data_IF_170628305961
#
_entry.id   IF_170628305961
#
_cell.length_a   1.000
_cell.length_b   1.000
_cell.length_c   1.000
_cell.angle_alpha   90.00
_cell.angle_beta   90.00
_cell.angle_gamma   90.00
#
_symmetry.space_group_name_H-M   'P 1'
#
loop_
_entity.id
_entity.type
_entity.pdbx_description
1 polymer ?
#
# COMPACT_ATOMS: atom_id res chain seq x y z
N UNK A 1 -17.44 -4.42 -13.91
CA UNK A 1 -16.63 -5.87 -13.75
C UNK A 1 -17.50 -5.96 -14.79
N UNK A 2 -17.10 -7.29 -15.53
CA UNK A 2 -17.46 -7.97 -16.97
C UNK A 2 -17.05 -8.34 -17.69
N UNK A 3 -15.78 -8.57 -18.08
CA UNK A 3 -14.55 -9.77 -19.04
C UNK A 3 -15.06 -10.62 -18.24
N UNK A 4 -14.88 -12.09 -18.38
CA UNK A 4 -14.42 -13.44 -17.63
C UNK A 4 -12.95 -12.99 -17.60
N UNK A 5 -12.62 -13.84 -16.39
CA UNK A 5 -11.02 -14.12 -16.40
C UNK A 5 -10.00 -12.83 -16.23
N UNK A 6 -10.85 -11.42 -15.97
CA UNK A 6 -10.19 -10.39 -16.24
C UNK A 6 -9.60 -9.76 -14.68
N UNK A 7 -10.19 -10.50 -14.22
CA UNK A 7 -9.73 -9.58 -12.49
C UNK A 7 -8.41 -10.21 -12.48
N UNK A 8 -8.18 -9.17 -11.71
CA UNK A 8 -6.41 -9.32 -11.22
C UNK A 8 -6.30 -9.29 -9.26
N UNK A 9 -5.68 -10.35 -9.50
CA UNK A 9 -5.35 -10.65 -7.58
C UNK A 9 -4.68 -9.16 -6.96
N UNK A 10 -4.70 -9.22 -5.87
CA UNK A 10 -3.97 -8.22 -4.19
C UNK A 10 -3.29 -7.46 -4.85
N UNK A 11 -1.71 -8.89 -5.36
CA UNK A 11 -0.54 -8.51 -5.40
C UNK A 11 0.00 -7.75 -6.57
N UNK A 12 -0.54 -7.92 -7.90
CA UNK A 12 -1.31 -6.98 -8.88
C UNK A 12 -1.57 -6.14 -8.66
N UNK A 13 -2.39 -5.66 -8.09
CA UNK A 13 -2.90 -4.08 -7.85
C UNK A 13 -2.25 -3.70 -6.78
N UNK A 14 -1.58 -4.02 -6.28
CA UNK A 14 -0.70 -3.70 -5.51
C UNK A 14 0.73 -2.97 -6.49
N UNK A 15 0.88 -4.06 -6.88
CA UNK A 15 2.25 -3.48 -7.58
C UNK A 15 2.05 -2.42 -9.44
N UNK A 16 0.85 -2.81 -9.74
CA UNK A 16 -0.32 -2.20 -10.34
C UNK A 16 0.14 -0.43 -9.90
N UNK A 17 -0.46 0.30 -8.53
CA UNK A 17 -0.36 0.87 -7.66
C UNK A 17 1.05 1.67 -7.11
N UNK A 18 2.04 1.09 -7.38
CA UNK A 18 3.44 1.22 -7.02
C UNK A 18 4.44 1.20 -7.75
N UNK A 19 5.42 0.07 -7.86
CA UNK A 19 6.48 0.03 -8.67
C UNK A 19 5.99 -0.84 -10.03
N UNK A 20 4.97 -0.98 -10.74
CA UNK A 20 4.86 -0.97 -12.09
C UNK A 20 3.50 0.55 -12.58
N UNK A 21 3.02 0.93 -11.70
CA UNK A 21 3.31 2.90 -12.02
C UNK A 21 4.22 3.54 -12.62
N UNK A 22 5.10 3.68 -11.64
CA UNK A 22 6.91 4.05 -11.73
C UNK A 22 7.27 3.65 -12.66
N UNK A 23 7.41 2.09 -13.20
CA UNK A 23 8.20 2.02 -14.46
C UNK A 23 7.31 2.78 -15.96
N UNK A 24 6.46 2.27 -15.54
CA UNK A 24 5.53 2.59 -16.93
C UNK A 24 5.80 3.98 -17.24
N UNK A 25 6.07 4.94 -16.02
CA UNK A 25 6.21 6.57 -15.77
C UNK A 25 7.52 6.93 -16.49
N UNK A 26 8.71 6.00 -16.41
CA UNK A 26 10.20 5.74 -15.92
C UNK A 26 11.09 6.60 -14.81
N UNK A 27 9.99 6.52 -13.71
CA UNK A 27 10.60 7.21 -12.58
C UNK A 27 11.14 6.80 -11.32
N UNK A 28 12.46 6.92 -10.97
CA UNK A 28 13.01 6.04 -9.88
C UNK A 28 12.12 6.27 -8.41
N UNK A 29 10.74 5.81 -8.46
CA UNK A 29 10.38 5.65 -7.10
C UNK A 29 9.23 4.34 -7.47
N UNK A 30 8.37 3.83 -6.37
CA UNK A 30 7.93 2.98 -6.13
C UNK A 30 8.50 1.32 -6.23
N UNK A 31 9.06 1.50 -5.40
CA UNK A 31 10.52 0.13 -4.39
C UNK A 31 10.94 0.99 -3.53
N UNK A 32 11.34 -0.08 -2.47
CA UNK A 32 11.72 0.47 -1.09
C UNK A 32 13.24 -0.01 -1.74
N UNK A 33 14.26 0.57 -2.61
CA UNK A 33 15.72 -0.10 -2.91
C UNK A 33 16.73 1.08 -3.08
N UNK A 34 17.77 0.80 -2.52
CA UNK A 34 19.37 1.73 -2.74
C UNK A 34 18.78 2.63 -4.38
N UNK A 35 19.05 3.48 -4.26
CA UNK A 35 19.02 4.42 -5.93
C UNK A 35 17.90 5.20 -6.44
N UNK A 36 16.56 4.87 -5.28
CA UNK A 36 15.29 4.96 -4.99
C UNK A 36 15.52 6.10 -4.30
N UNK A 37 14.13 6.95 -4.59
CA UNK A 37 13.71 8.06 -4.12
C UNK A 37 12.91 7.43 -2.80
N UNK A 38 12.94 7.71 -1.62
CA UNK A 38 12.06 7.52 -0.59
C UNK A 38 11.05 8.47 -0.35
N UNK A 39 9.59 7.94 -1.46
CA UNK A 39 8.28 8.09 -1.53
C UNK A 39 7.59 6.66 -0.47
N UNK A 40 7.34 7.37 0.34
CA UNK A 40 6.25 6.25 1.48
C UNK A 40 5.21 6.31 2.50
N UNK A 41 4.28 5.03 2.37
CA UNK A 41 3.25 5.38 3.34
C UNK A 41 3.65 4.30 4.15
N UNK A 42 3.24 5.03 5.88
CA UNK A 42 3.44 3.96 6.67
C UNK A 42 2.05 3.93 7.38
N UNK A 43 0.90 3.04 7.40
CA UNK A 43 -0.02 2.84 8.08
C UNK A 43 0.01 2.00 9.54
N UNK A 44 -1.03 2.89 9.73
CA UNK A 44 -1.39 1.80 11.59
C UNK A 44 -2.33 1.27 10.94
N UNK A 45 -2.70 -0.08 10.98
CA UNK A 45 -4.12 -1.18 10.92
C UNK A 45 -4.62 -1.28 11.84
N UNK A 46 -3.84 -0.90 13.41
CA UNK A 46 -4.83 -0.94 14.73
C UNK A 46 -5.28 0.15 15.39
N UNK A 47 -5.31 1.26 14.74
CA UNK A 47 -5.73 2.75 15.23
C UNK A 47 -7.06 2.49 15.26
N UNK A 48 -7.23 3.12 16.50
CA UNK A 48 -8.44 3.21 17.21
C UNK A 48 -9.70 3.69 16.37
N UNK A 49 -10.82 3.07 16.09
CA UNK A 49 -11.96 3.49 15.56
C UNK A 49 -11.65 3.21 13.70
N UNK A 50 -10.27 2.17 13.49
CA UNK A 50 -10.61 1.33 12.34
C UNK A 50 -11.32 0.55 11.83
N UNK A 51 -11.22 -0.15 10.68
CA UNK A 51 -12.61 -0.35 10.35
C UNK A 51 -11.96 -1.75 9.54
N UNK A 52 -10.78 -1.89 9.82
CA UNK A 52 -9.97 -3.02 9.91
C UNK A 52 -9.92 -4.34 10.80
N UNK A 53 -10.78 -5.62 10.95
CA UNK A 53 -10.48 -6.51 11.90
C UNK A 53 -9.17 -7.27 11.49
N UNK A 54 -9.17 -7.65 12.70
CA UNK A 54 -7.72 -8.75 12.58
C UNK A 54 -8.26 -10.17 13.34
N UNK A 55 -7.68 -10.88 13.10
CA UNK A 55 -8.14 -12.08 13.71
C UNK A 55 -6.97 -12.74 13.82
N UNK A 56 -6.81 -13.86 14.99
CA UNK A 56 -5.60 -14.66 15.79
C UNK A 56 -5.09 -15.51 14.47
N UNK A 57 -5.53 -16.02 13.42
CA UNK A 57 -5.35 -16.93 12.05
C UNK A 57 -5.05 -16.17 10.70
N UNK A 58 -4.75 -14.98 11.11
CA UNK A 58 -4.47 -14.10 9.53
C UNK A 58 -2.75 -14.05 10.04
N UNK A 59 -2.15 -14.82 8.39
CA UNK A 59 -1.12 -14.33 7.98
C UNK A 59 -0.47 -13.06 7.59
N UNK A 60 0.90 -13.17 7.30
CA UNK A 60 0.99 -11.84 5.95
C UNK A 60 0.46 -11.61 5.37
N UNK A 61 0.30 -12.56 3.98
CA UNK A 61 -0.59 -12.27 2.71
C UNK A 61 -2.35 -11.95 2.98
N UNK A 62 -2.28 -12.39 4.62
CA UNK A 62 -4.16 -11.74 4.34
C UNK A 62 -4.11 -10.22 5.60
N UNK A 63 -2.90 -10.26 6.16
CA UNK A 63 -2.91 -9.03 6.61
C UNK A 63 -2.52 -7.64 5.51
N UNK A 64 -1.76 -8.43 4.62
CA UNK A 64 -1.22 -7.49 3.19
C UNK A 64 -2.94 -7.48 2.81
N UNK A 65 -3.73 -8.56 2.22
CA UNK A 65 -4.83 -8.05 1.23
C UNK A 65 -5.89 -7.30 2.57
N UNK A 66 -5.98 -7.53 3.41
CA UNK A 66 -6.96 -6.62 3.97
C UNK A 66 -6.30 -4.77 4.08
N UNK A 67 -5.12 -4.66 4.34
CA UNK A 67 -4.21 -3.06 4.29
C UNK A 67 -4.44 -2.73 2.93
N UNK A 68 -4.78 -3.90 2.15
CA UNK A 68 -4.48 -3.19 0.29
C UNK A 68 -6.19 -2.72 -0.20
N UNK A 69 -7.13 -3.98 0.70
CA UNK A 69 -8.21 -3.57 0.35
C UNK A 69 -9.62 -2.82 0.90
N UNK A 70 -9.16 -2.87 2.52
CA UNK A 70 -9.82 -2.42 3.37
C UNK A 70 -8.93 -0.72 4.16
N UNK A 71 -8.08 -0.36 4.34
CA UNK A 71 -7.13 0.43 4.63
C UNK A 71 -7.77 1.95 3.80
N UNK A 72 -7.95 3.15 5.08
CA UNK A 72 -8.53 4.20 4.14
C UNK A 72 -7.28 5.11 5.02
N UNK A 73 -8.06 6.56 4.75
CA UNK A 73 -7.15 7.38 5.09
C UNK A 73 -6.80 8.24 6.73
N UNK A 74 -7.59 6.75 7.13
CA UNK A 74 -7.43 7.23 9.07
C UNK A 74 -6.18 6.27 9.05
N UNK A 75 -6.59 5.08 8.38
CA UNK A 75 -5.24 4.14 8.61
C UNK A 75 -3.96 4.72 8.51
N UNK A 76 -3.70 5.24 7.29
CA UNK A 76 -2.39 6.17 7.22
C UNK A 76 -2.24 7.23 8.50
N UNK A 77 -0.22 7.00 8.97
CA UNK A 77 0.08 7.12 10.24
C UNK A 77 0.78 8.07 9.76
N UNK A 78 2.06 8.05 8.74
CA UNK A 78 2.80 9.01 7.71
C UNK A 78 2.84 8.92 6.40
N UNK A 79 3.23 9.86 5.84
CA UNK A 79 3.89 10.27 4.45
C UNK A 79 4.94 10.83 4.61
N UNK A 80 5.83 9.93 3.93
CA UNK A 80 7.35 10.33 2.91
C UNK A 80 7.11 10.94 2.08
N UNK A 81 7.91 12.23 1.55
CA UNK A 81 8.02 12.53 0.22
C UNK A 81 9.65 12.13 -0.05
N UNK A 82 10.42 12.30 -0.95
CA UNK A 82 12.04 12.35 -1.42
C UNK A 82 12.48 12.52 0.29
N UNK A 83 12.21 11.47 0.89
CA UNK A 83 12.76 11.06 1.88
C UNK A 83 12.32 12.46 3.40
N UNK A 84 11.59 13.10 3.22
CA UNK A 84 10.88 14.15 3.89
C UNK A 84 9.81 13.63 4.40
N UNK A 85 9.06 13.68 6.07
CA UNK A 85 7.86 13.95 6.07
C UNK A 85 7.20 14.61 6.40
N UNK A 86 6.23 14.26 5.24
CA UNK A 86 5.21 15.63 4.74
C UNK A 86 3.85 15.74 5.50
N UNK A 87 3.80 14.12 6.18
CA UNK A 87 2.11 14.08 7.12
C UNK A 87 2.82 13.04 8.36
N UNK A 88 2.19 13.12 9.26
CA UNK A 88 2.38 12.61 10.66
C UNK A 88 1.46 13.17 11.30
N UNK A 89 0.56 12.14 11.96
CA UNK A 89 -0.69 12.18 13.08
C UNK A 89 -0.02 11.53 14.44
#
# INVERSE_FOLDING_TARGET
RGVPDAAIDTVTGFWLATAGAAEAAGLPVGLLEPGRRFDAVVFDLYAPGGVIRHLATDDEARRFEKLVRLAGPQDIAEVWVDGVSVHRR
#
